data_IF_806165984598
#
_entry.id   IF_806165984598
#
_cell.length_a   1.000
_cell.length_b   1.000
_cell.length_c   1.000
_cell.angle_alpha   90.00
_cell.angle_beta   90.00
_cell.angle_gamma   90.00
#
_symmetry.space_group_name_H-M   'P 1'
#
loop_
_entity.id
_entity.type
_entity.pdbx_description
1 polymer ?
#
# COMPACT_ATOMS: atom_id res chain seq x y z
N UNK A 1 82.46 33.37 31.97
CA UNK A 1 83.59 33.71 31.05
C UNK A 1 83.70 32.82 29.56
N UNK A 2 82.47 32.58 29.23
CA UNK A 2 82.28 31.81 27.52
C UNK A 2 82.10 32.25 26.81
N UNK A 3 81.95 32.43 25.70
CA UNK A 3 81.79 33.34 24.58
C UNK A 3 80.89 32.08 23.84
N UNK A 4 79.71 33.04 23.60
CA UNK A 4 78.35 32.22 22.33
C UNK A 4 78.52 32.64 21.28
N UNK A 5 78.89 31.70 20.43
CA UNK A 5 79.22 31.59 18.50
C UNK A 5 77.57 32.43 18.23
N UNK A 6 77.13 32.96 17.60
CA UNK A 6 75.99 33.49 17.19
C UNK A 6 76.05 32.15 15.53
N UNK A 7 74.87 31.42 15.33
CA UNK A 7 74.59 30.67 14.45
C UNK A 7 73.63 31.50 13.72
N UNK A 8 73.98 32.02 12.28
CA UNK A 8 72.82 32.48 11.83
C UNK A 8 72.05 31.23 10.74
N UNK A 9 70.66 31.07 10.78
CA UNK A 9 69.94 30.40 10.36
C UNK A 9 69.69 31.35 8.85
N UNK A 10 69.91 31.06 7.83
CA UNK A 10 69.50 31.28 6.45
C UNK A 10 68.04 30.60 6.20
N UNK A 11 66.86 31.26 6.30
CA UNK A 11 65.35 30.40 6.15
C UNK A 11 65.47 30.83 4.46
N UNK A 12 65.36 29.96 3.82
CA UNK A 12 65.33 30.41 2.57
C UNK A 12 63.58 29.81 2.44
N UNK A 13 62.50 30.93 1.79
CA UNK A 13 61.41 30.97 2.12
C UNK A 13 60.41 30.93 0.54
N UNK A 14 59.84 29.17 1.14
CA UNK A 14 59.39 29.03 -0.54
C UNK A 14 57.66 29.51 -0.31
N UNK A 15 57.30 30.26 -1.39
CA UNK A 15 56.31 30.62 -1.28
C UNK A 15 55.47 29.97 -2.12
N UNK A 16 54.32 29.12 -1.36
CA UNK A 16 53.76 28.07 -2.20
C UNK A 16 52.16 29.49 -2.49
N UNK A 17 51.81 29.59 -3.84
CA UNK A 17 50.66 30.29 -4.11
C UNK A 17 49.74 28.57 -4.11
N UNK A 18 48.29 28.89 -2.78
CA UNK A 18 47.82 28.07 -2.53
C UNK A 18 46.03 29.23 -3.66
N UNK A 19 46.57 28.79 -5.05
CA UNK A 19 45.08 28.81 -6.08
C UNK A 19 43.98 27.96 -5.28
N UNK A 20 43.23 29.07 -4.46
CA UNK A 20 42.06 28.81 -4.49
C UNK A 20 41.32 28.83 -4.99
N UNK A 21 40.57 27.85 -5.71
CA UNK A 21 39.31 28.03 -6.75
C UNK A 21 37.71 27.77 -6.22
N UNK A 22 37.58 29.42 -5.76
CA UNK A 22 36.09 29.31 -5.48
C UNK A 22 35.49 28.41 -6.62
N UNK A 23 34.59 27.52 -6.06
CA UNK A 23 33.79 26.87 -6.86
C UNK A 23 32.68 27.93 -6.08
N UNK A 24 32.09 28.52 -6.57
CA UNK A 24 30.70 28.97 -6.68
C UNK A 24 29.36 27.83 -7.11
N UNK A 25 29.13 27.09 -5.66
CA UNK A 25 28.09 25.92 -5.08
C UNK A 25 26.76 27.33 -5.62
N UNK A 26 26.38 27.15 -7.05
CA UNK A 26 25.52 27.80 -7.26
C UNK A 26 24.07 27.39 -6.25
N UNK A 27 23.32 28.20 -5.41
CA UNK A 27 22.77 28.40 -4.27
C UNK A 27 21.63 27.59 -5.66
N UNK A 28 21.06 26.00 -5.87
CA UNK A 28 19.74 25.65 -5.97
C UNK A 28 18.94 25.97 -5.38
N UNK A 29 17.95 26.74 -6.23
CA UNK A 29 16.49 27.39 -5.34
C UNK A 29 16.05 26.48 -4.52
N UNK A 30 16.61 26.66 -3.32
CA UNK A 30 15.79 26.24 -2.32
C UNK A 30 14.44 27.31 -2.33
N UNK A 31 13.43 26.21 -2.98
CA UNK A 31 12.11 27.17 -3.04
C UNK A 31 11.34 27.21 -1.69
N UNK A 32 11.53 28.75 -1.23
CA UNK A 32 11.28 28.86 0.16
C UNK A 32 9.82 28.05 0.74
N UNK A 33 10.15 27.10 1.46
CA UNK A 33 9.58 26.35 2.23
C UNK A 33 8.12 27.61 2.80
N UNK A 34 6.82 27.62 2.37
CA UNK A 34 5.86 28.60 2.62
C UNK A 34 5.59 28.20 3.51
N UNK A 35 5.80 28.93 4.72
CA UNK A 35 5.03 29.00 6.15
C UNK A 35 3.40 28.20 6.40
N UNK A 36 3.59 27.24 6.80
CA UNK A 36 1.87 27.25 7.34
C UNK A 36 1.84 28.60 8.06
N UNK A 37 0.26 28.92 7.26
CA UNK A 37 -0.12 29.95 7.63
C UNK A 37 -1.30 29.48 8.61
N UNK A 38 -1.22 30.75 10.07
CA UNK A 38 -1.50 30.34 11.21
C UNK A 38 -3.37 29.89 11.34
N UNK A 39 -4.20 29.93 9.92
CA UNK A 39 -5.49 29.24 9.94
C UNK A 39 -4.84 27.32 10.41
N UNK A 40 -5.39 27.71 11.88
CA UNK A 40 -5.87 26.01 12.40
C UNK A 40 -6.81 24.97 11.94
N UNK A 41 -7.54 25.69 10.68
CA UNK A 41 -8.39 25.04 9.40
C UNK A 41 -8.47 24.51 8.33
N UNK A 42 -7.34 25.55 7.70
CA UNK A 42 -7.33 24.94 6.51
C UNK A 42 -6.07 23.61 5.96
N UNK A 43 -7.84 22.64 5.91
CA UNK A 43 -7.41 21.09 5.51
C UNK A 43 -6.91 21.26 3.91
N UNK A 44 -7.03 22.42 2.98
CA UNK A 44 -6.39 22.61 1.51
C UNK A 44 -4.97 23.35 1.73
N UNK A 45 -4.82 23.68 2.59
CA UNK A 45 -3.03 24.02 2.98
C UNK A 45 -2.24 22.90 3.09
N UNK A 46 -1.97 22.06 2.15
CA UNK A 46 -0.57 21.28 1.89
C UNK A 46 0.87 21.55 2.37
N UNK A 47 1.05 22.41 2.80
CA UNK A 47 2.39 22.98 3.81
C UNK A 47 2.11 23.25 4.91
N UNK A 48 0.84 22.77 5.46
CA UNK A 48 0.82 22.85 6.96
C UNK A 48 0.26 21.42 7.50
N UNK A 49 0.76 20.35 6.20
CA UNK A 49 0.67 19.14 6.75
C UNK A 49 1.89 18.42 7.88
N UNK A 50 0.87 17.85 8.93
CA UNK A 50 1.98 17.49 10.35
C UNK A 50 1.60 18.23 11.36
N UNK A 51 0.97 19.70 11.18
CA UNK A 51 0.40 20.30 12.40
C UNK A 51 -0.93 20.75 12.21
N UNK A 52 -1.46 20.22 11.59
CA UNK A 52 -2.99 20.39 11.44
C UNK A 52 -3.86 19.35 12.58
N UNK A 53 -4.82 19.67 13.06
CA UNK A 53 -5.49 18.42 13.67
C UNK A 53 -6.58 18.45 12.86
N UNK A 54 -6.49 17.15 12.44
CA UNK A 54 -7.46 16.37 11.32
C UNK A 54 -8.20 15.27 12.02
N UNK A 55 -8.10 14.58 13.20
CA UNK A 55 -8.46 13.76 14.17
C UNK A 55 -10.19 14.46 14.31
N UNK A 56 -11.00 13.52 14.80
CA UNK A 56 -12.32 13.50 14.95
C UNK A 56 -12.50 13.58 16.46
N UNK A 57 -13.34 14.18 17.10
CA UNK A 57 -13.70 14.13 18.91
C UNK A 57 -14.12 12.75 18.84
N UNK A 58 -14.08 12.18 19.46
CA UNK A 58 -13.98 10.89 20.47
C UNK A 58 -13.96 10.96 22.09
N UNK A 59 -14.70 10.01 22.28
CA UNK A 59 -14.90 9.84 24.32
C UNK A 59 -13.88 8.62 24.45
N UNK A 60 -13.37 8.07 23.21
CA UNK A 60 -11.89 6.91 22.90
C UNK A 60 -10.44 7.67 23.41
N UNK A 61 -9.91 7.49 24.04
CA UNK A 61 -8.63 8.23 24.47
C UNK A 61 -7.81 7.34 22.90
N UNK A 62 -6.69 7.91 23.20
CA UNK A 62 -5.46 7.24 22.13
C UNK A 62 -4.98 5.83 22.68
N UNK A 63 -4.88 5.99 23.81
CA UNK A 63 -4.58 5.09 24.90
C UNK A 63 -5.14 3.83 24.56
N UNK A 64 -6.41 3.92 25.04
CA UNK A 64 -7.48 3.14 24.84
C UNK A 64 -7.98 2.73 23.49
N UNK A 65 -7.55 3.05 22.70
CA UNK A 65 -7.74 2.83 21.02
C UNK A 65 -6.85 2.31 20.59
N UNK A 66 -5.11 2.37 21.08
CA UNK A 66 -4.06 1.80 20.95
C UNK A 66 -4.24 0.18 21.80
N UNK A 67 -4.65 0.32 22.74
CA UNK A 67 -5.03 -0.83 23.71
C UNK A 67 -5.95 -1.98 22.76
N UNK A 68 -7.19 -1.01 22.19
CA UNK A 68 -8.51 -2.04 21.61
C UNK A 68 -7.33 -2.57 20.51
N UNK A 69 -6.69 -2.10 19.36
CA UNK A 69 -5.91 -2.09 18.10
C UNK A 69 -5.58 -3.22 18.19
N UNK A 70 -4.07 -3.01 19.72
CA UNK A 70 -3.38 -4.26 19.86
C UNK A 70 -3.67 -5.32 20.46
N UNK A 71 -4.89 -5.46 20.90
CA UNK A 71 -6.00 -7.08 21.03
C UNK A 71 -5.91 -7.60 19.84
N UNK A 72 -6.72 -6.67 18.94
CA UNK A 72 -7.07 -6.98 17.41
C UNK A 72 -5.91 -7.53 16.94
N UNK A 73 -4.62 -6.85 16.54
CA UNK A 73 -3.95 -7.17 15.83
C UNK A 73 -3.27 -8.74 16.52
N UNK A 74 -2.96 -8.43 17.83
CA UNK A 74 -2.49 -10.32 18.26
C UNK A 74 -3.73 -11.38 17.93
N UNK A 75 -4.79 -11.35 17.75
CA UNK A 75 -5.50 -11.64 16.89
C UNK A 75 -5.67 -12.34 15.58
N UNK A 76 -5.30 -11.28 14.92
CA UNK A 76 -4.84 -11.38 13.36
C UNK A 76 -3.71 -12.62 12.94
N UNK A 77 -2.87 -11.56 13.97
CA UNK A 77 -1.59 -12.49 14.02
C UNK A 77 -1.50 -14.19 14.38
N UNK A 78 -2.45 -14.47 14.95
CA UNK A 78 -2.32 -15.61 15.40
C UNK A 78 -3.42 -16.89 14.42
N UNK A 79 -4.40 -15.48 13.78
CA UNK A 79 -4.71 -16.15 12.58
C UNK A 79 -4.80 -16.34 11.04
N UNK A 80 -4.30 -15.62 10.82
CA UNK A 80 -3.69 -15.11 9.47
C UNK A 80 -2.25 -15.82 9.47
N UNK A 81 -1.78 -16.05 8.17
CA UNK A 81 -0.44 -16.25 7.11
C UNK A 81 0.25 -14.94 7.06
N UNK A 82 0.95 -14.72 8.28
CA UNK A 82 1.88 -13.36 7.85
C UNK A 82 3.12 -13.99 6.91
N UNK A 83 3.07 -12.87 6.18
CA UNK A 83 4.61 -13.05 4.96
C UNK A 83 6.41 -12.70 6.44
N UNK A 84 6.54 -13.33 6.43
CA UNK A 84 7.73 -13.16 7.28
C UNK A 84 9.27 -12.89 6.81
N UNK A 85 8.93 -12.59 5.03
CA UNK A 85 10.50 -12.17 4.82
C UNK A 85 10.79 -10.88 4.60
N UNK A 86 12.04 -10.79 5.41
CA UNK A 86 12.50 -9.41 5.73
C UNK A 86 12.60 -8.25 4.98
N UNK A 87 13.15 -8.57 3.47
CA UNK A 87 13.04 -7.80 2.75
C UNK A 87 12.11 -7.10 1.82
N UNK A 88 10.73 -8.03 1.92
CA UNK A 88 9.18 -7.64 1.69
C UNK A 88 8.65 -6.44 2.72
N UNK A 89 8.97 -7.04 4.42
CA UNK A 89 8.75 -6.75 5.09
C UNK A 89 9.12 -5.23 5.43
N UNK A 90 10.34 -4.69 5.25
CA UNK A 90 11.19 -3.91 5.55
C UNK A 90 10.64 -2.80 4.60
N UNK A 91 11.16 -3.03 2.83
CA UNK A 91 10.58 -2.42 1.80
C UNK A 91 8.95 -2.03 2.30
N UNK A 92 7.64 -2.44 2.64
CA UNK A 92 6.40 -2.11 2.65
C UNK A 92 6.21 -1.05 4.19
N UNK A 93 7.14 -1.62 5.22
CA UNK A 93 7.11 -0.43 6.12
C UNK A 93 8.12 0.73 5.80
N UNK A 94 9.16 0.65 4.97
CA UNK A 94 9.68 2.28 4.46
C UNK A 94 8.75 3.01 3.75
N UNK A 95 8.01 2.21 3.45
CA UNK A 95 7.16 3.30 2.08
C UNK A 95 6.15 3.92 3.15
N UNK A 96 5.52 2.83 4.11
CA UNK A 96 4.60 3.44 4.84
C UNK A 96 4.98 4.54 6.26
N UNK A 97 6.77 4.25 6.50
CA UNK A 97 6.68 5.16 7.52
C UNK A 97 7.30 6.69 6.67
N UNK A 98 7.63 6.69 5.04
CA UNK A 98 7.51 7.72 4.34
C UNK A 98 6.39 8.78 4.52
N UNK A 99 5.31 7.91 4.12
CA UNK A 99 4.11 8.09 4.48
C UNK A 99 3.46 8.98 5.84
N UNK A 100 4.10 8.15 7.19
CA UNK A 100 3.55 8.53 8.02
C UNK A 100 4.17 9.62 8.67
N UNK A 101 5.53 10.02 7.91
CA UNK A 101 6.44 11.18 8.31
C UNK A 101 5.82 11.99 7.53
N UNK A 102 5.36 11.98 6.81
CA UNK A 102 4.54 13.07 5.58
C UNK A 102 2.82 13.40 5.74
N UNK A 103 2.60 13.11 6.68
CA UNK A 103 0.65 13.02 7.23
C UNK A 103 0.30 13.66 8.24
N UNK A 104 -0.43 13.30 8.72
CA UNK A 104 -0.86 14.49 10.00
C UNK A 104 -1.72 13.50 11.21
N UNK A 105 -0.77 12.24 10.99
CA UNK A 105 -0.78 11.22 12.03
C UNK A 105 -0.01 11.19 13.27
N UNK A 106 -0.73 10.78 14.62
CA UNK A 106 0.16 11.83 15.91
C UNK A 106 0.87 10.59 16.52
N UNK A 107 -0.01 9.56 16.36
CA UNK A 107 0.42 7.86 16.74
C UNK A 107 1.36 7.18 15.56
N UNK A 108 2.48 6.36 16.40
CA UNK A 108 3.03 5.25 15.55
C UNK A 108 2.40 4.41 14.39
N UNK A 109 2.74 4.03 13.45
CA UNK A 109 2.13 3.36 12.52
C UNK A 109 2.97 1.90 12.26
N UNK A 110 2.01 0.90 12.47
CA UNK A 110 2.53 -0.31 12.16
C UNK A 110 2.15 -1.20 10.98
N UNK A 111 2.81 -1.40 9.85
CA UNK A 111 2.48 -2.30 9.26
C UNK A 111 2.70 -3.29 8.89
N UNK A 112 1.88 -4.51 8.87
CA UNK A 112 1.80 -6.10 8.44
C UNK A 112 1.50 -6.55 7.09
N UNK A 113 2.59 -7.58 6.34
CA UNK A 113 2.05 -8.57 5.24
C UNK A 113 1.45 -9.68 5.79
N UNK A 114 -0.18 -9.75 5.11
CA UNK A 114 -1.01 -11.03 5.06
C UNK A 114 -0.39 -11.51 3.74
N UNK A 115 -0.36 -12.86 4.13
CA UNK A 115 -0.42 -13.66 2.43
C UNK A 115 -1.59 -13.88 2.16
N UNK A 116 -2.24 -13.17 1.62
CA UNK A 116 -3.64 -13.84 1.29
C UNK A 116 -3.94 -13.42 -0.71
N UNK A 117 -4.22 -14.01 -1.09
CA UNK A 117 -4.48 -13.45 -2.60
C UNK A 117 -5.50 -12.16 -2.52
N UNK A 118 -5.89 -11.97 -1.94
CA UNK A 118 -7.02 -10.91 -2.16
C UNK A 118 -6.68 -9.71 -2.10
N UNK A 119 -6.95 -8.59 -3.44
CA UNK A 119 -6.52 -6.77 -3.03
C UNK A 119 -7.40 -6.49 -2.19
N UNK A 120 -5.92 -6.34 -1.25
CA UNK A 120 -6.99 -5.79 0.55
C UNK A 120 -5.66 -5.26 0.85
N UNK A 121 -5.77 -3.93 2.02
CA UNK A 121 -5.47 -3.26 2.69
C UNK A 121 -6.43 -2.82 3.45
N UNK A 122 -6.71 -2.46 5.29
CA UNK A 122 -7.05 -1.86 6.08
C UNK A 122 -6.47 -1.93 7.73
N UNK A 123 -7.25 -1.32 7.86
CA UNK A 123 -6.47 -0.08 9.64
C UNK A 123 -7.80 -0.33 10.32
N UNK A 124 -6.28 -0.80 11.22
CA UNK A 124 -6.91 -1.10 13.00
C UNK A 124 -7.03 -0.05 14.08
N UNK A 125 -7.75 0.21 15.13
CA UNK A 125 -7.41 1.74 15.63
C UNK A 125 -5.81 1.40 15.96
N UNK A 126 -5.87 2.59 16.71
CA UNK A 126 -4.25 2.63 17.40
C UNK A 126 -3.34 2.15 16.27
N UNK A 127 -3.19 2.50 14.84
CA UNK A 127 -2.43 2.69 14.10
C UNK A 127 -1.39 1.22 13.75
N UNK A 128 -2.42 -0.13 13.32
CA UNK A 128 -1.83 -0.52 12.85
C UNK A 128 -2.83 -1.38 11.31
N UNK A 129 -1.70 -1.20 10.57
CA UNK A 129 -1.94 -1.41 9.08
C UNK A 129 -1.97 -2.59 8.29
N UNK A 130 -2.58 -3.77 7.85
CA UNK A 130 -2.05 -5.00 7.34
C UNK A 130 -2.91 -4.30 5.79
N UNK A 131 -1.72 -5.30 5.07
CA UNK A 131 -1.47 -5.36 3.70
C UNK A 131 -1.59 -6.68 2.91
N UNK A 132 -2.46 -7.21 2.01
CA UNK A 132 -2.27 -8.25 1.29
C UNK A 132 -0.94 -8.43 0.65
N UNK A 133 -0.68 -9.87 0.53
CA UNK A 133 0.16 -10.02 -0.92
C UNK A 133 -0.74 -9.42 -2.08
N UNK A 134 -1.80 -10.33 -1.85
CA UNK A 134 -2.58 -9.61 -3.51
C UNK A 134 -2.64 -8.35 -3.76
N UNK A 135 -2.57 -7.40 -2.99
CA UNK A 135 -2.42 -5.73 -3.19
C UNK A 135 -1.03 -5.33 -3.80
N UNK A 136 -0.01 -5.92 -2.99
CA UNK A 136 1.55 -5.88 -3.00
C UNK A 136 1.84 -6.37 -5.08
N UNK A 137 1.25 -7.50 -4.97
CA UNK A 137 1.25 -7.98 -6.83
C UNK A 137 -0.09 -7.50 -7.89
N UNK A 138 -0.84 -6.86 -7.09
CA UNK A 138 -1.80 -5.78 -8.21
C UNK A 138 -1.27 -4.73 -8.16
N UNK A 139 -0.31 -3.77 -7.48
CA UNK A 139 0.30 -2.62 -7.75
C UNK A 139 1.25 -2.82 -8.54
N UNK A 140 1.25 -1.95 -9.52
CA UNK A 140 2.20 -1.37 -11.06
C UNK A 140 3.80 -1.12 -10.69
N UNK A 141 2.68 -0.34 -9.77
CA UNK A 141 4.56 1.30 -9.16
C UNK A 141 4.50 0.86 -7.67
N UNK A 142 5.57 1.53 -6.61
CA UNK A 142 5.87 2.00 -5.55
C UNK A 142 4.41 2.72 -5.23
N UNK A 143 4.52 4.17 -6.49
CA UNK A 143 3.38 5.11 -6.03
C UNK A 143 1.55 4.66 -5.83
N UNK A 144 1.55 3.15 -6.91
CA UNK A 144 0.02 2.94 -6.21
C UNK A 144 -0.15 2.30 -5.12
N UNK A 145 0.96 1.38 -4.43
CA UNK A 145 0.77 0.56 -2.99
C UNK A 145 1.45 2.03 -2.10
N UNK A 146 1.68 3.07 -2.09
CA UNK A 146 1.93 4.24 -1.29
C UNK A 146 0.83 5.33 -1.16
N UNK A 147 -0.44 5.05 -2.28
CA UNK A 147 -1.62 5.77 -2.61
C UNK A 147 -2.04 4.94 -1.42
N UNK A 148 -2.52 3.40 -1.44
CA UNK A 148 -3.45 2.90 -0.55
C UNK A 148 -2.66 2.83 0.44
N UNK A 149 -1.89 2.89 0.99
CA UNK A 149 -1.04 3.03 2.54
C UNK A 149 -1.35 4.67 3.02
N UNK A 150 -1.07 5.44 1.94
CA UNK A 150 -1.83 7.18 2.46
C UNK A 150 -3.47 7.17 2.52
N UNK A 151 -4.15 6.52 1.77
CA UNK A 151 -4.92 6.12 2.39
C UNK A 151 -5.55 5.67 4.01
N UNK A 152 -4.94 4.78 4.04
CA UNK A 152 -4.87 3.86 5.54
C UNK A 152 -4.72 4.36 6.31
N UNK A 153 -3.97 5.33 5.66
CA UNK A 153 -2.65 6.66 7.46
C UNK A 153 -3.79 7.71 7.55
N UNK A 154 -4.89 8.40 6.59
CA UNK A 154 -5.81 9.17 6.77
C UNK A 154 -6.33 8.93 7.60
N UNK A 155 -7.22 7.68 7.46
CA UNK A 155 -8.19 7.09 8.69
C UNK A 155 -7.48 6.84 9.82
N UNK A 156 -6.09 6.33 10.02
CA UNK A 156 -5.07 6.66 11.49
C UNK A 156 -5.47 7.99 12.12
N UNK A 157 -5.19 9.07 10.97
CA UNK A 157 -5.00 10.36 11.68
C UNK A 157 -6.26 10.75 11.92
N UNK A 158 -7.07 10.70 10.93
CA UNK A 158 -8.38 11.21 11.45
C UNK A 158 -9.08 10.49 12.41
N UNK A 159 -8.84 9.52 13.01
CA UNK A 159 -9.17 8.41 13.92
C UNK A 159 -10.77 8.00 13.98
N UNK A 160 -10.64 8.06 12.23
CA UNK A 160 -12.09 7.64 11.70
C UNK A 160 -12.71 6.64 12.82
N UNK A 161 -12.10 4.93 13.21
CA UNK A 161 -12.65 4.34 13.66
C UNK A 161 -13.12 4.78 15.68
N UNK A 162 -12.37 5.77 16.25
CA UNK A 162 -12.70 5.73 17.82
C UNK A 162 -13.71 6.92 17.41
N UNK A 163 -13.88 7.71 16.33
CA UNK A 163 -15.03 8.54 15.94
C UNK A 163 -16.44 7.51 15.88
N UNK A 164 -16.07 6.63 15.26
CA UNK A 164 -17.50 5.91 14.66
C UNK A 164 -17.50 5.05 15.56
N UNK A 165 -17.20 4.34 16.34
CA UNK A 165 -16.91 3.72 18.08
C UNK A 165 -17.78 4.97 19.15
N UNK A 166 -17.26 5.85 18.94
CA UNK A 166 -17.90 7.31 19.88
C UNK A 166 -19.53 7.17 19.06
N UNK A 167 -19.97 7.35 18.02
CA UNK A 167 -21.46 7.40 17.57
C UNK A 167 -21.84 6.22 17.99
N UNK A 168 -21.70 5.09 17.27
CA UNK A 168 -22.04 3.60 17.91
C UNK A 168 -22.42 3.78 19.09
N UNK A 169 -21.52 3.80 20.72
CA UNK A 169 -22.12 4.38 21.47
C UNK A 169 -22.75 5.17 22.56
N UNK A 170 -22.87 6.19 21.45
CA UNK A 170 -24.06 7.13 22.21
C UNK A 170 -25.31 7.03 21.83
N UNK A 171 -25.02 5.91 20.38
CA UNK A 171 -26.50 5.79 20.07
C UNK A 171 -27.09 4.68 20.81
N UNK A 172 -25.97 4.03 21.21
CA UNK A 172 -26.29 3.30 22.29
C UNK A 172 -27.02 3.34 23.68
N UNK A 173 -26.48 4.83 24.22
CA UNK A 173 -27.02 5.38 25.38
C UNK A 173 -28.16 6.32 25.07
N UNK A 174 -28.47 6.49 23.75
CA UNK A 174 -29.77 7.49 23.38
C UNK A 174 -31.05 6.06 23.46
N UNK A 175 -30.70 4.95 23.11
CA UNK A 175 -31.70 3.73 22.88
C UNK A 175 -32.02 3.36 24.19
N UNK A 176 -31.78 3.74 25.14
CA UNK A 176 -31.45 2.95 26.51
C UNK A 176 -33.17 3.33 27.16
N UNK A 177 -33.70 5.03 27.07
CA UNK A 177 -34.84 4.99 27.35
C UNK A 177 -36.00 4.61 26.71
N UNK A 178 -35.54 4.18 25.44
CA UNK A 178 -36.69 3.14 24.52
C UNK A 178 -36.98 1.64 25.20
N UNK A 179 -35.68 1.09 25.84
CA UNK A 179 -35.59 -0.19 26.18
C UNK A 179 -36.87 -0.16 27.26
N UNK A 180 -37.45 0.78 28.17
CA UNK A 180 -38.15 1.12 29.22
C UNK A 180 -39.41 1.46 28.54
N UNK A 181 -39.74 1.44 27.56
CA UNK A 181 -41.07 1.54 27.04
C UNK A 181 -41.70 0.27 26.60
N UNK A 182 -42.95 0.05 26.53
CA UNK A 182 -43.71 -1.64 26.47
C UNK A 182 -43.43 -1.46 24.65
N UNK A 183 -42.27 -1.75 24.51
CA UNK A 183 -41.51 -2.18 22.63
C UNK A 183 -41.87 -3.62 23.43
N UNK A 184 -42.48 -4.29 22.01
CA UNK A 184 -42.20 -5.91 22.15
C UNK A 184 -40.71 -6.76 21.83
N UNK A 185 -40.91 -7.20 22.73
CA UNK A 185 -39.38 -8.30 22.85
C UNK A 185 -38.49 -8.63 21.75
N UNK A 186 -39.12 -9.14 20.27
CA UNK A 186 -38.99 -9.03 19.06
C UNK A 186 -37.88 -7.99 19.01
N UNK A 187 -38.43 -6.75 18.64
CA UNK A 187 -37.43 -5.60 18.80
C UNK A 187 -36.90 -5.14 19.18
N UNK A 188 -36.79 -5.09 20.65
CA UNK A 188 -35.60 -5.32 21.39
C UNK A 188 -34.77 -5.75 20.46
N UNK A 189 -34.81 -7.66 20.59
CA UNK A 189 -33.71 -8.63 19.90
C UNK A 189 -33.05 -7.88 18.96
N UNK A 190 -33.92 -7.83 18.02
CA UNK A 190 -33.20 -7.47 16.97
C UNK A 190 -32.48 -5.80 16.77
N UNK A 191 -32.77 -5.39 17.65
CA UNK A 191 -31.53 -3.56 17.89
C UNK A 191 -30.80 -4.37 18.61
N UNK A 192 -31.18 -5.32 19.90
CA UNK A 192 -29.66 -5.73 20.41
C UNK A 192 -28.79 -6.61 19.83
N UNK A 193 -29.40 -7.54 18.94
CA UNK A 193 -28.62 -7.86 17.54
C UNK A 193 -27.97 -7.21 16.52
N UNK A 194 -28.73 -6.64 16.07
CA UNK A 194 -27.93 -5.25 15.25
C UNK A 194 -26.94 -4.66 15.32
N UNK A 195 -26.78 -4.13 17.01
CA UNK A 195 -25.71 -3.66 17.62
C UNK A 195 -24.79 -4.46 18.27
N UNK A 196 -24.74 -6.08 18.39
CA UNK A 196 -24.09 -6.76 18.62
C UNK A 196 -23.25 -7.41 17.34
N UNK A 197 -24.04 -7.31 16.31
CA UNK A 197 -22.94 -8.14 15.28
C UNK A 197 -21.36 -7.72 15.16
N UNK A 198 -21.06 -8.75 15.21
CA UNK A 198 -20.00 -9.45 14.82
C UNK A 198 -18.58 -8.15 14.70
N UNK A 199 -18.35 -7.73 15.84
CA UNK A 199 -16.93 -6.86 15.80
C UNK A 199 -15.80 -6.87 14.82
N UNK A 200 -15.56 -7.81 14.24
CA UNK A 200 -14.20 -8.14 13.55
C UNK A 200 -14.56 -7.25 12.16
N UNK A 201 -15.70 -7.40 11.03
CA UNK A 201 -15.90 -6.94 9.99
C UNK A 201 -16.48 -5.63 10.04
N UNK A 202 -17.18 -5.41 11.18
CA UNK A 202 -17.78 -3.73 11.49
C UNK A 202 -17.05 -3.05 11.89
N UNK A 203 -15.72 -2.63 12.07
CA UNK A 203 -14.58 -2.13 12.25
C UNK A 203 -14.14 -1.41 10.76
N UNK A 204 -14.09 -2.27 9.64
CA UNK A 204 -13.77 -2.07 8.78
C UNK A 204 -14.40 -1.01 7.34
N UNK A 205 -15.65 -0.91 7.87
CA UNK A 205 -16.54 0.28 7.25
C UNK A 205 -16.48 1.42 7.63
N UNK A 206 -16.21 2.70 6.97
CA UNK A 206 -16.49 4.00 7.53
C UNK A 206 -17.35 4.41 6.55
N UNK A 207 -17.94 5.68 7.21
CA UNK A 207 -18.90 6.31 6.10
C UNK A 207 -18.33 6.71 4.88
N UNK A 208 -19.46 6.83 4.12
CA UNK A 208 -18.77 7.79 2.98
C UNK A 208 -17.75 9.21 2.53
N UNK A 209 -18.17 9.99 4.13
CA UNK A 209 -17.71 11.04 4.89
C UNK A 209 -16.22 11.19 4.79
N UNK A 210 -16.16 9.78 5.45
CA UNK A 210 -14.74 9.44 6.39
C UNK A 210 -14.03 8.94 4.91
N UNK A 211 -14.44 8.34 4.02
CA UNK A 211 -13.62 7.57 2.77
C UNK A 211 -13.59 9.02 2.01
N UNK A 212 -14.27 9.91 2.09
CA UNK A 212 -13.81 11.16 1.04
C UNK A 212 -12.77 12.05 1.64
N UNK A 213 -12.77 11.94 3.28
CA UNK A 213 -11.82 12.34 3.34
C UNK A 213 -10.65 12.32 3.83
N UNK A 214 -10.70 10.71 4.06
CA UNK A 214 -9.32 9.85 3.73
C UNK A 214 -8.95 9.84 2.11
N UNK A 215 -9.34 10.11 1.27
CA UNK A 215 -9.00 10.00 -0.40
C UNK A 215 -8.04 11.56 0.09
N UNK A 216 -8.95 12.74 0.49
CA UNK A 216 -8.55 13.82 0.45
C UNK A 216 -7.35 14.22 1.04
N UNK A 217 -7.07 13.48 2.34
CA UNK A 217 -6.14 13.60 2.95
C UNK A 217 -4.55 12.83 2.26
N UNK A 218 -4.96 11.57 2.24
CA UNK A 218 -3.98 10.75 1.21
C UNK A 218 -3.25 11.31 0.30
N UNK A 219 -4.30 11.84 -0.64
CA UNK A 219 -3.23 12.68 -1.91
C UNK A 219 -2.64 13.86 -1.54
N UNK A 220 -3.22 14.40 -0.36
CA UNK A 220 -1.77 15.24 0.31
C UNK A 220 -0.83 14.64 1.07
N UNK A 221 -1.06 13.53 1.62
CA UNK A 221 0.18 12.88 2.24
C UNK A 221 1.15 12.00 1.16
N UNK A 222 0.41 11.53 -0.07
CA UNK A 222 1.14 11.32 -1.20
C UNK A 222 2.15 12.39 -1.68
N UNK A 223 1.46 13.59 -1.71
CA UNK A 223 2.33 14.76 -2.56
C UNK A 223 3.35 15.14 -1.79
N UNK A 224 3.27 15.30 -0.35
CA UNK A 224 4.52 15.81 0.70
C UNK A 224 5.67 14.32 0.27
N UNK A 225 5.36 13.12 0.62
CA UNK A 225 6.03 12.02 0.58
C UNK A 225 6.84 11.74 -1.02
N UNK A 226 6.35 12.94 -1.70
CA UNK A 226 6.89 12.91 -3.46
C UNK A 226 6.36 11.91 -4.44
N UNK A 227 5.71 11.08 -3.62
CA UNK A 227 4.62 10.23 -4.57
C UNK A 227 3.76 11.11 -5.56
N UNK A 228 3.72 10.39 -6.95
CA UNK A 228 2.45 10.74 -7.69
C UNK A 228 1.46 10.91 -7.55
N UNK A 229 0.90 11.86 -7.12
CA UNK A 229 -1.15 11.52 -6.84
C UNK A 229 -1.65 10.90 -7.69
N UNK A 230 -1.57 10.71 -8.98
CA UNK A 230 -2.24 10.33 -10.70
C UNK A 230 -2.17 8.84 -9.62
N UNK A 231 -1.03 7.94 -9.21
CA UNK A 231 -0.91 6.69 -8.94
C UNK A 231 -2.03 6.10 -8.16
N UNK A 232 -3.02 6.91 -6.90
CA UNK A 232 -4.12 6.64 -6.37
C UNK A 232 -5.13 6.47 -7.33
N UNK A 233 -5.35 7.20 -8.21
CA UNK A 233 -6.67 7.09 -9.34
C UNK A 233 -6.11 5.75 -10.21
N UNK A 234 -4.80 5.51 -11.10
CA UNK A 234 -4.82 4.55 -11.52
C UNK A 234 -4.76 3.18 -10.71
N UNK A 235 -5.15 3.01 -9.59
CA UNK A 235 -4.79 1.67 -8.30
C UNK A 235 -6.49 1.50 -8.69
N UNK A 236 -7.10 2.92 -8.32
CA UNK A 236 -8.45 2.55 -8.21
C UNK A 236 -9.18 1.92 -9.42
N UNK A 237 -8.83 2.47 -10.74
CA UNK A 237 -9.43 2.15 -11.90
C UNK A 237 -8.84 0.37 -12.00
N UNK A 238 -7.77 0.41 -11.93
CA UNK A 238 -7.05 -1.28 -11.88
C UNK A 238 -8.35 -2.09 -10.77
N UNK A 239 -8.37 -2.03 -9.76
CA UNK A 239 -8.95 -2.59 -8.62
C UNK A 239 -10.62 -2.70 -9.49
N UNK A 240 -11.09 -1.40 -9.42
CA UNK A 240 -12.16 -1.45 -10.21
C UNK A 240 -12.66 -3.04 -11.48
N UNK A 241 -11.22 -2.75 -12.06
CA UNK A 241 -11.35 -3.63 -13.52
C UNK A 241 -10.99 -4.82 -13.03
N UNK A 242 -10.42 -5.35 -11.85
CA UNK A 242 -10.52 -6.84 -11.90
C UNK A 242 -11.59 -7.14 -10.74
N UNK A 243 -12.21 -6.41 -10.05
CA UNK A 243 -13.67 -6.96 -9.29
C UNK A 243 -14.67 -7.13 -10.66
N UNK A 244 -14.36 -6.28 -11.80
CA UNK A 244 -15.34 -7.05 -12.69
C UNK A 244 -15.15 -8.18 -13.59
N UNK A 245 -13.80 -8.24 -13.64
CA UNK A 245 -12.87 -10.14 -13.97
C UNK A 245 -13.48 -10.77 -13.50
N UNK A 246 -13.09 -10.91 -12.49
CA UNK A 246 -13.09 -11.75 -10.79
C UNK A 246 -14.38 -11.83 -10.26
N UNK A 247 -15.63 -11.63 -9.96
CA UNK A 247 -16.40 -11.33 -9.18
C UNK A 247 -16.17 -12.37 -7.82
N UNK A 248 -15.69 -11.67 -6.77
CA UNK A 248 -15.85 -12.66 -5.43
C UNK A 248 -14.34 -12.37 -5.03
N UNK A 249 -12.95 -12.29 -5.56
CA UNK A 249 -11.78 -12.16 -5.87
C UNK A 249 -11.33 -10.67 -5.35
N UNK A 250 -11.97 -10.04 -5.32
CA UNK A 250 -11.95 -8.66 -5.37
C UNK A 250 -12.51 -7.83 -3.73
N UNK A 251 -13.37 -8.69 -3.40
CA UNK A 251 -14.09 -8.80 -2.25
C UNK A 251 -13.45 -7.67 -1.03
N UNK A 252 -12.63 -8.03 -1.21
CA UNK A 252 -12.15 -7.00 0.89
C UNK A 252 -12.31 -5.34 0.27
N UNK A 253 -11.28 -5.25 -0.30
CA UNK A 253 -11.14 -3.85 -0.39
C UNK A 253 -12.29 -2.86 -1.01
N UNK A 254 -13.16 -3.56 -1.77
CA UNK A 254 -14.02 -2.95 -2.13
C UNK A 254 -15.62 -3.04 -0.88
N UNK A 255 -15.54 -4.03 -0.40
CA UNK A 255 -16.53 -3.92 0.56
C UNK A 255 -16.57 -3.24 1.72
N UNK A 256 -15.20 -2.86 2.21
CA UNK A 256 -14.79 -1.95 2.95
C UNK A 256 -14.30 -0.44 2.47
N UNK A 257 -14.04 0.00 1.36
CA UNK A 257 -13.59 0.94 0.58
C UNK A 257 -14.17 1.19 -0.37
N UNK A 258 -15.68 1.12 -0.66
CA UNK A 258 -16.46 0.34 -1.72
C UNK A 258 -15.91 2.24 -2.96
N UNK A 259 -15.20 1.86 -4.22
CA UNK A 259 -14.65 2.80 -5.01
C UNK A 259 -16.04 3.69 -5.68
N UNK A 260 -16.18 4.84 -5.50
CA UNK A 260 -17.61 5.15 -6.10
C UNK A 260 -16.95 5.94 -6.96
N UNK A 261 -18.02 6.55 -8.44
CA UNK A 261 -17.65 7.24 -9.48
C UNK A 261 -17.30 9.02 -8.51
N UNK A 262 -18.01 9.33 -7.46
CA UNK A 262 -17.87 10.68 -6.93
C UNK A 262 -16.49 10.88 -6.30
N UNK A 263 -15.88 9.78 -5.63
CA UNK A 263 -14.74 9.58 -5.33
C UNK A 263 -13.49 9.76 -6.14
N UNK A 264 -13.60 9.36 -7.64
CA UNK A 264 -12.84 9.66 -8.21
C UNK A 264 -12.58 10.80 -9.14
N UNK A 265 -14.07 11.77 -9.44
CA UNK A 265 -14.17 13.15 -9.57
C UNK A 265 -13.33 13.81 -8.32
N UNK A 266 -14.14 13.33 -7.11
CA UNK A 266 -13.15 14.28 -6.28
C UNK A 266 -11.72 14.23 -6.01
N UNK A 267 -11.04 13.39 -6.34
CA UNK A 267 -9.94 13.04 -6.25
C UNK A 267 -9.00 13.44 -7.57
N UNK A 268 -9.51 13.46 -9.04
CA UNK A 268 -9.12 14.17 -9.83
C UNK A 268 -9.21 15.48 -9.79
N UNK A 269 -10.43 16.37 -9.28
CA UNK A 269 -10.70 17.62 -8.98
C UNK A 269 -9.50 17.83 -7.78
N UNK A 270 -8.94 17.41 -6.92
CA UNK A 270 -8.42 17.87 -5.81
C UNK A 270 -6.82 17.74 -6.50
N UNK A 271 -6.09 16.84 -7.17
CA UNK A 271 -5.29 16.80 -7.52
C UNK A 271 -4.91 18.41 -8.82
N UNK A 272 -6.20 18.47 -9.41
CA UNK A 272 -5.81 19.50 -10.46
C UNK A 272 -5.86 20.71 -9.61
N UNK A 273 -6.39 21.24 -8.61
CA UNK A 273 -7.34 21.95 -7.91
C UNK A 273 -5.93 22.71 -6.53
N UNK A 274 -5.59 21.92 -5.70
CA UNK A 274 -5.09 21.80 -4.79
C UNK A 274 -3.63 21.73 -4.31
N UNK A 275 -3.26 20.30 -5.18
CA UNK A 275 -1.79 19.65 -5.35
C UNK A 275 -1.12 20.71 -5.70
N UNK A 276 -0.02 21.59 -5.64
CA UNK A 276 1.17 22.25 -6.20
C UNK A 276 1.21 21.22 -7.31
N UNK A 277 1.79 21.45 -8.73
CA UNK A 277 2.90 20.81 -9.49
C UNK A 277 4.60 21.13 -8.84
N UNK A 278 4.86 19.21 -9.08
CA UNK A 278 6.02 19.34 -8.70
C UNK A 278 6.67 18.77 -10.01
N UNK A 279 8.04 19.34 -10.13
CA UNK A 279 8.92 18.92 -11.38
C UNK A 279 9.12 17.75 -11.20
N UNK A 280 9.14 16.60 -10.16
CA UNK A 280 9.46 15.21 -10.15
C UNK A 280 8.40 14.44 -9.15
N UNK A 281 7.98 13.51 -9.16
CA UNK A 281 7.67 12.79 -8.83
C UNK A 281 8.48 10.99 -8.71
N UNK A 282 8.13 10.77 -7.47
CA UNK A 282 8.23 9.62 -7.62
C UNK A 282 7.15 8.14 -7.41
N UNK A 283 7.70 7.57 -8.67
CA UNK A 283 6.52 6.77 -9.01
C UNK A 283 6.80 4.86 -9.23
N UNK A 284 8.04 4.76 -9.09
CA UNK A 284 9.16 3.45 -8.98
C UNK A 284 10.48 3.57 -8.75
N UNK A 285 10.91 2.68 -7.91
CA UNK A 285 12.28 2.09 -7.55
C UNK A 285 12.50 0.58 -8.66
N UNK A 286 14.00 0.40 -8.64
CA UNK A 286 14.85 -0.87 -8.96
C UNK A 286 13.73 -1.76 -7.69
N UNK A 287 14.00 -1.29 -6.51
CA UNK A 287 13.67 -2.29 -5.18
C UNK A 287 12.28 -2.97 -5.52
N UNK A 288 11.48 -1.34 -5.67
CA UNK A 288 10.01 -2.15 -6.02
C UNK A 288 10.03 -2.96 -6.87
N UNK A 289 10.72 -3.17 -8.21
CA UNK A 289 10.67 -4.70 -8.95
C UNK A 289 11.02 -5.94 -8.27
N UNK A 290 12.41 -5.43 -7.65
CA UNK A 290 12.63 -6.83 -6.64
C UNK A 290 12.25 -7.29 -5.57
N UNK A 291 11.18 -6.24 -4.60
CA UNK A 291 10.10 -6.95 -4.29
C UNK A 291 9.23 -7.73 -4.62
N UNK A 292 8.61 -7.54 -5.81
CA UNK A 292 7.51 -7.88 -6.40
C UNK A 292 8.14 -9.65 -7.01
N UNK A 293 9.30 -9.18 -7.64
CA UNK A 293 10.23 -10.74 -7.83
C UNK A 293 10.11 -11.66 -7.14
N UNK A 294 10.45 -11.19 -6.12
CA UNK A 294 10.94 -11.94 -4.72
C UNK A 294 9.10 -12.17 -4.24
N UNK A 295 8.39 -11.39 -4.46
CA UNK A 295 6.77 -11.72 -3.82
C UNK A 295 6.55 -13.06 -5.03
N UNK A 296 6.93 -12.81 -6.37
CA UNK A 296 6.07 -13.77 -6.82
C UNK A 296 6.85 -15.27 -6.83
N UNK A 297 8.13 -15.55 -6.38
CA UNK A 297 8.77 -16.58 -5.98
C UNK A 297 8.61 -16.98 -4.57
N UNK A 298 8.02 -16.20 -4.00
CA UNK A 298 7.80 -16.97 -2.53
C UNK A 298 6.32 -17.18 -2.81
N UNK A 299 5.48 -16.48 -3.38
CA UNK A 299 3.83 -17.57 -3.71
C UNK A 299 4.03 -18.70 -4.72
N UNK A 300 5.33 -19.19 -5.30
CA UNK A 300 5.24 -20.45 -6.16
C UNK A 300 4.76 -20.15 -7.62
N UNK A 301 4.24 -18.40 -7.54
CA UNK A 301 3.93 -18.43 -9.40
C UNK A 301 4.80 -18.44 -10.17
N UNK A 302 6.59 -18.57 -10.13
CA UNK A 302 7.64 -18.93 -11.18
C UNK A 302 8.10 -19.80 -11.13
N UNK A 303 7.46 -20.85 -10.17
CA UNK A 303 8.03 -22.43 -10.33
C UNK A 303 7.50 -23.03 -11.23
N UNK A 304 6.60 -22.22 -11.98
CA UNK A 304 5.97 -22.69 -13.05
C UNK A 304 6.67 -23.01 -14.27
N UNK A 305 7.69 -21.96 -14.06
CA UNK A 305 8.37 -21.80 -15.86
C UNK A 305 9.55 -22.51 -15.44
N UNK A 306 10.35 -22.25 -14.22
CA UNK A 306 11.47 -23.30 -14.41
C UNK A 306 11.58 -24.80 -14.08
N UNK A 307 10.53 -25.37 -13.84
CA UNK A 307 9.90 -27.03 -13.91
C UNK A 307 9.94 -27.12 -15.68
N UNK A 308 9.50 -26.54 -16.38
CA UNK A 308 9.27 -26.35 -17.77
C UNK A 308 10.41 -26.44 -18.16
N UNK A 309 11.54 -26.07 -18.18
CA UNK A 309 13.34 -25.70 -18.69
C UNK A 309 13.72 -26.85 -18.41
N UNK A 310 13.67 -27.72 -17.47
CA UNK A 310 14.48 -28.61 -16.56
C UNK A 310 14.13 -29.84 -16.54
N UNK A 311 12.97 -30.12 -17.50
CA UNK A 311 12.62 -31.92 -17.52
C UNK A 311 13.78 -32.42 -18.47
N UNK A 312 14.68 -32.90 -17.51
CA UNK A 312 15.42 -34.09 -18.55
C UNK A 312 14.54 -35.10 -19.61
N UNK A 313 14.40 -34.23 -20.74
CA UNK A 313 13.95 -35.20 -22.27
C UNK A 313 14.99 -36.29 -22.46
N UNK A 314 14.37 -37.33 -22.30
CA UNK A 314 14.92 -39.11 -22.05
C UNK A 314 14.82 -38.83 -23.89
N UNK A 315 16.58 -38.83 -24.59
CA UNK A 315 16.32 -38.80 -25.93
C UNK A 315 16.26 -40.21 -26.29
N UNK A 316 15.32 -40.77 -26.27
CA UNK A 316 15.21 -42.37 -27.13
C UNK A 316 16.18 -42.51 -28.13
N UNK A 317 17.00 -43.30 -27.88
CA UNK A 317 18.36 -44.20 -28.45
C UNK A 317 17.55 -44.89 -29.38
N UNK A 318 17.98 -44.38 -31.00
CA UNK A 318 17.16 -45.01 -32.05
C UNK A 318 18.63 -45.83 -32.38
N UNK A 319 17.81 -47.21 -32.26
CA UNK A 319 19.53 -48.00 -32.47
C UNK A 319 19.45 -47.89 -34.54
N UNK A 320 21.28 -48.04 -34.60
CA UNK A 320 21.74 -47.62 -35.53
C UNK A 320 21.46 -49.11 -36.21
N UNK A 321 20.57 -49.13 -37.42
CA UNK A 321 20.87 -50.42 -38.35
C UNK A 321 21.32 -50.34 -39.53
N UNK A 322 22.18 -51.00 -39.17
CA UNK A 322 23.18 -51.00 -40.56
C UNK A 322 22.20 -51.69 -41.94
N UNK A 323 23.05 -51.40 -43.06
CA UNK A 323 22.69 -51.34 -44.51
C UNK A 323 21.72 -52.90 -45.20
N UNK A 324 22.12 -53.13 -46.00
CA UNK A 324 20.21 -52.85 -47.36
C UNK A 324 20.44 -54.39 -47.92
N UNK A 325 19.40 -54.84 -48.26
CA UNK A 325 19.25 -55.80 -49.08
C UNK A 325 17.52 -56.00 -49.80
N UNK A 326 18.09 -56.03 -51.07
CA UNK A 326 17.04 -55.13 -51.80
C UNK A 326 15.48 -56.58 -51.95
N UNK A 327 14.62 -55.97 -52.16
CA UNK A 327 13.81 -56.61 -53.29
C UNK A 327 11.45 -56.57 -52.85
N UNK A 328 11.53 -55.72 -54.07
CA UNK A 328 9.88 -56.69 -54.33
C UNK A 328 8.71 -56.29 -53.86
N UNK A 329 7.88 -55.25 -54.07
CA UNK A 329 6.41 -55.14 -54.73
C UNK A 329 5.43 -55.94 -53.34
N UNK A 330 4.55 -54.36 -53.76
CA UNK A 330 3.22 -55.07 -53.08
C UNK A 330 2.22 -54.02 -53.10
N UNK A 331 1.35 -53.85 -53.70
CA UNK A 331 0.05 -52.96 -53.39
C UNK A 331 -0.70 -53.31 -52.59
N UNK A 332 -1.09 -51.98 -51.87
CA UNK A 332 -2.59 -51.84 -51.27
C UNK A 332 -2.94 -50.90 -50.71
N UNK A 333 -3.80 -49.88 -51.08
CA UNK A 333 -5.08 -49.20 -50.73
C UNK A 333 -5.21 -49.25 -49.22
N UNK A 334 -5.41 -48.21 -48.58
CA UNK A 334 -6.99 -48.06 -47.63
C UNK A 334 -6.50 -46.64 -46.81
N UNK A 335 -7.60 -45.51 -47.15
CA UNK A 335 -8.21 -44.30 -46.55
C UNK A 335 -8.22 -44.30 -44.95
N UNK A 336 -8.06 -43.63 -45.11
CA UNK A 336 -8.35 -43.14 -43.38
C UNK A 336 -8.71 -41.33 -43.13
N UNK A 337 -9.35 -41.39 -43.02
CA UNK A 337 -9.86 -39.53 -43.08
C UNK A 337 -9.89 -39.69 -41.58
N UNK A 338 -9.87 -38.58 -40.97
CA UNK A 338 -10.18 -38.19 -39.78
C UNK A 338 -12.07 -38.11 -39.43
N UNK A 339 -12.05 -38.12 -37.99
CA UNK A 339 -13.64 -38.16 -37.49
C UNK A 339 -14.31 -36.93 -37.33
N UNK A 340 -15.43 -36.31 -38.23
CA UNK A 340 -15.99 -35.14 -38.19
C UNK A 340 -16.94 -35.24 -36.91
N UNK A 341 -16.67 -34.24 -36.21
CA UNK A 341 -17.48 -34.17 -34.91
C UNK A 341 -18.74 -33.12 -35.46
N UNK A 342 -20.05 -33.90 -35.43
CA UNK A 342 -21.23 -32.81 -35.56
C UNK A 342 -21.96 -32.20 -34.18
N UNK A 343 -22.00 -30.65 -34.55
CA UNK A 343 -23.09 -30.30 -33.55
C UNK A 343 -24.37 -31.14 -33.31
N UNK A 344 -24.86 -31.57 -32.25
CA UNK A 344 -26.15 -31.44 -31.91
C UNK A 344 -27.29 -30.11 -31.41
N UNK A 345 -28.00 -30.62 -31.56
CA UNK A 345 -28.65 -28.76 -31.49
C UNK A 345 -29.40 -28.98 -30.02
#
# INVERSE_FOLDING_TARGET
MLNMKRIRFFTLGLAAVLLCGTVSVSAADTAAVKPCSDAKDKMDDVYCIGQRNVAHHSIISQQKELAIGKKYAEQIDRSAKLVKDPVIMEYVNRVEQNIAGSSDAKIPITVRVIDSPEINAFTLPGGFIYVNTGLLHAASSEAQLAGVLAHETAHVACRHWASDATKKTLLQYAMIPLIFTPMSYPVYIGISEGLNLGVPLAFLKFSRKDEQQADFLGLQYMWKAGYDPNAYLSMFAKIIQEGRRTPGSVAGIFMDHPPTKDRIINAEKEIKTILPSRPEYLVSNSEFQSVQGRLNVLLGRMKKVESASNKPTLRKHEPKSGQPTDTTAGQSTADDKPPVLERRN
#
